data_IF_654022178333
#
_entry.id   IF_654022178333
#
_cell.length_a   1.000
_cell.length_b   1.000
_cell.length_c   1.000
_cell.angle_alpha   90.00
_cell.angle_beta   90.00
_cell.angle_gamma   90.00
#
_symmetry.space_group_name_H-M   'P 1'
#
loop_
_entity.id
_entity.type
_entity.pdbx_description
1 polymer ?
#
# COMPACT_ATOMS: atom_id res chain seq x y z
N UNK A 1 10.41 18.66 17.23
CA UNK A 1 9.58 17.79 17.33
C UNK A 1 9.72 16.20 16.68
N UNK A 2 9.71 15.11 17.34
CA UNK A 2 10.16 13.27 16.90
C UNK A 2 8.88 12.94 16.64
N UNK A 3 9.00 12.29 15.69
CA UNK A 3 8.39 10.85 15.19
C UNK A 3 7.14 10.47 16.29
N UNK A 4 5.98 11.40 16.54
CA UNK A 4 4.87 10.52 16.74
C UNK A 4 3.47 10.21 15.51
N UNK A 5 3.77 9.14 15.74
CA UNK A 5 2.14 8.39 14.76
C UNK A 5 1.19 8.49 15.32
N UNK A 6 0.08 7.83 14.57
CA UNK A 6 -1.14 7.55 15.15
C UNK A 6 -1.86 8.55 16.14
N UNK A 7 -1.93 9.97 15.83
CA UNK A 7 -2.37 11.14 16.00
C UNK A 7 -3.85 11.25 15.27
N UNK A 8 -4.33 10.45 14.57
CA UNK A 8 -5.35 10.56 13.89
C UNK A 8 -5.41 9.12 13.12
N UNK A 9 -6.88 8.98 12.38
CA UNK A 9 -7.01 7.65 11.41
C UNK A 9 -6.09 7.96 9.85
N UNK A 10 -6.01 8.78 9.77
CA UNK A 10 -5.87 8.85 8.27
C UNK A 10 -7.15 9.05 7.29
N UNK A 11 -6.56 8.71 6.01
CA UNK A 11 -7.27 9.15 4.68
C UNK A 11 -7.69 8.12 4.36
N UNK A 12 -9.48 7.67 4.00
CA UNK A 12 -9.87 6.46 3.14
C UNK A 12 -10.79 6.61 2.24
N UNK A 13 -10.66 6.42 1.23
CA UNK A 13 -11.24 6.29 -0.10
C UNK A 13 -11.46 5.20 -1.09
N UNK A 14 -13.36 5.12 -0.51
CA UNK A 14 -13.88 4.10 -1.15
C UNK A 14 -14.55 4.58 -2.48
N UNK A 15 -14.18 3.66 -3.14
CA UNK A 15 -14.78 3.29 -4.81
C UNK A 15 -15.32 2.60 -5.03
N UNK A 16 -15.86 2.25 -6.88
CA UNK A 16 -16.78 1.48 -7.12
C UNK A 16 -16.14 0.81 -7.93
N UNK A 17 -14.76 0.45 -8.25
CA UNK A 17 -13.78 -0.17 -8.89
C UNK A 17 -13.78 -1.94 -8.65
N UNK A 18 -13.98 -2.48 -9.59
CA UNK A 18 -13.23 -4.12 -8.85
C UNK A 18 -12.70 -4.48 -7.89
N UNK A 19 -12.68 -5.17 -7.11
CA UNK A 19 -11.88 -5.82 -6.44
C UNK A 19 -11.89 -7.44 -6.11
N UNK A 20 -10.97 -8.32 -5.54
CA UNK A 20 -11.24 -9.21 -5.39
C UNK A 20 -12.09 -10.08 -4.71
N UNK A 21 -12.74 -9.25 -3.30
CA UNK A 21 -13.48 -9.37 -2.18
C UNK A 21 -14.95 -9.47 -2.66
N UNK A 22 -15.98 -9.82 -1.79
CA UNK A 22 -17.49 -9.50 -2.01
C UNK A 22 -17.64 -8.10 -2.19
N UNK A 23 -18.51 -7.25 -2.91
CA UNK A 23 -18.74 -6.15 -2.10
C UNK A 23 -20.01 -5.89 -0.99
N UNK A 24 -19.95 -6.83 -0.07
CA UNK A 24 -20.75 -6.56 0.88
C UNK A 24 -19.34 -6.78 2.08
N UNK A 25 -18.03 -6.80 1.63
CA UNK A 25 -17.05 -6.71 2.46
C UNK A 25 -16.95 -5.38 2.92
N UNK A 26 -16.42 -4.98 4.09
CA UNK A 26 -16.41 -3.89 5.14
C UNK A 26 -15.14 -3.76 4.95
N UNK A 27 -14.49 -2.68 4.53
CA UNK A 27 -13.00 -1.72 4.64
C UNK A 27 -12.62 -1.75 5.99
N UNK A 28 -11.28 -2.30 6.32
CA UNK A 28 -10.82 -2.02 7.66
C UNK A 28 -10.61 -0.90 8.34
N UNK A 29 -10.14 -0.97 9.82
CA UNK A 29 -10.49 0.25 10.47
C UNK A 29 -11.76 1.22 10.55
N UNK A 30 -12.73 0.98 9.82
CA UNK A 30 -14.38 1.50 10.14
C UNK A 30 -15.22 0.79 10.28
N UNK A 31 -16.20 0.92 10.85
CA UNK A 31 -17.45 -0.13 10.83
C UNK A 31 -18.66 0.61 10.08
N UNK A 32 -18.71 -0.93 9.68
CA UNK A 32 -20.14 -0.67 8.35
C UNK A 32 -20.18 0.26 6.95
N UNK A 33 -18.82 0.83 6.76
CA UNK A 33 -18.56 1.41 5.21
C UNK A 33 -17.88 0.23 4.52
N UNK A 34 -18.44 -0.27 3.17
CA UNK A 34 -18.22 -1.43 2.19
C UNK A 34 -17.47 -0.41 0.99
N UNK A 35 -16.64 -1.35 0.44
CA UNK A 35 -16.09 -1.10 -1.08
C UNK A 35 -15.88 -1.94 -2.16
N UNK A 36 -15.79 -0.91 -3.42
CA UNK A 36 -15.65 -2.19 -4.48
C UNK A 36 -16.93 -2.25 -5.03
N UNK A 37 -16.82 -2.61 -6.82
CA UNK A 37 -18.15 -2.87 -7.24
C UNK A 37 -17.56 -3.21 -8.75
N UNK A 38 -18.37 -2.70 -9.97
CA UNK A 38 -17.83 -3.22 -11.03
C UNK A 38 -17.55 -2.20 -12.39
N UNK A 39 -16.82 -1.00 -11.37
CA UNK A 39 -17.39 0.37 -12.42
C UNK A 39 -15.53 0.65 -12.52
N UNK A 40 -14.45 -0.23 -13.17
CA UNK A 40 -12.96 -0.08 -13.56
C UNK A 40 -12.42 1.17 -13.86
N UNK A 41 -13.48 2.44 -14.05
CA UNK A 41 -13.54 3.93 -14.52
C UNK A 41 -14.13 4.59 -13.66
N UNK A 42 -14.26 3.90 -12.34
CA UNK A 42 -14.92 5.19 -11.32
C UNK A 42 -14.02 6.17 -11.08
N UNK A 43 -15.05 6.84 -10.85
CA UNK A 43 -13.89 8.37 -10.54
C UNK A 43 -14.80 8.94 -9.02
N UNK A 44 -13.66 8.57 -7.84
CA UNK A 44 -13.96 9.33 -6.74
C UNK A 44 -13.32 10.76 -6.51
N UNK A 45 -13.21 11.34 -7.53
CA UNK A 45 -12.78 12.46 -7.56
C UNK A 45 -11.26 12.98 -7.62
N UNK A 46 -10.25 14.20 -7.24
CA UNK A 46 -9.11 14.27 -7.20
C UNK A 46 -8.37 14.76 -5.61
N UNK A 47 -7.29 13.94 -5.91
CA UNK A 47 -6.45 13.88 -4.24
C UNK A 47 -4.70 14.38 -4.87
N UNK A 48 -4.73 15.73 -5.08
CA UNK A 48 -3.65 16.06 -5.58
C UNK A 48 -3.24 17.16 -4.45
N UNK A 49 -1.66 17.15 -4.54
CA UNK A 49 -0.58 17.96 -3.28
C UNK A 49 -1.05 17.66 -1.68
N UNK A 50 -1.81 16.90 -1.75
CA UNK A 50 -2.15 15.81 -0.29
C UNK A 50 -1.26 15.09 0.38
N UNK A 51 -0.92 15.73 1.84
CA UNK A 51 -0.15 15.63 2.80
C UNK A 51 -0.94 15.03 3.91
N UNK A 52 -0.57 13.66 4.08
CA UNK A 52 -1.02 12.80 5.57
C UNK A 52 -0.20 12.82 6.58
N UNK A 53 -0.04 13.31 7.61
CA UNK A 53 0.62 13.21 8.22
C UNK A 53 0.60 12.57 9.97
N UNK A 54 1.65 11.85 10.58
CA UNK A 54 1.26 11.65 11.76
C UNK A 54 -0.33 10.60 11.69
N UNK A 55 -0.56 9.81 11.01
CA UNK A 55 -1.70 9.41 10.49
C UNK A 55 -1.92 7.67 10.76
N UNK A 56 -2.60 7.19 10.79
CA UNK A 56 -2.86 5.66 10.72
C UNK A 56 -3.40 5.44 12.45
N UNK A 57 -4.14 4.33 12.42
CA UNK A 57 -4.36 3.84 13.80
C UNK A 57 -3.97 2.00 13.61
N UNK A 58 -3.53 1.19 14.88
CA UNK A 58 -4.20 0.14 15.01
C UNK A 58 -5.73 -0.22 15.61
N UNK A 59 -6.74 -0.55 15.29
CA UNK A 59 -8.21 -0.63 15.74
C UNK A 59 -7.91 -2.13 16.30
N UNK A 60 -7.05 -3.07 16.04
CA UNK A 60 -7.45 -4.42 16.61
C UNK A 60 -6.37 -5.56 15.46
N UNK A 61 -6.47 -6.75 15.98
CA UNK A 61 -5.47 -7.38 15.23
C UNK A 61 -5.85 -7.58 13.85
N UNK A 62 -4.80 -7.07 12.72
CA UNK A 62 -5.07 -7.24 11.01
C UNK A 62 -6.45 -6.55 10.84
N UNK A 63 -6.99 -5.51 11.90
CA UNK A 63 -7.87 -4.65 11.51
C UNK A 63 -7.11 -2.81 11.94
N UNK A 64 -6.71 -2.61 10.38
CA UNK A 64 -5.97 -1.38 11.28
C UNK A 64 -6.37 0.09 9.93
N UNK A 65 -6.02 1.25 10.38
CA UNK A 65 -6.00 2.39 9.65
C UNK A 65 -5.17 2.92 8.91
N UNK A 66 -4.47 3.36 7.98
CA UNK A 66 -3.52 3.72 7.20
C UNK A 66 -3.12 5.11 7.02
N UNK A 67 -2.30 5.54 6.51
CA UNK A 67 -1.86 6.88 5.67
C UNK A 67 -2.93 7.58 4.82
N UNK A 68 -2.77 6.66 3.46
CA UNK A 68 -4.13 6.79 2.64
C UNK A 68 -4.37 5.28 2.27
N UNK A 69 -5.50 5.19 2.48
CA UNK A 69 -6.30 3.78 2.01
C UNK A 69 -6.89 4.08 1.05
N UNK A 70 -6.87 3.23 -0.16
CA UNK A 70 -7.70 2.97 -1.27
C UNK A 70 -8.72 1.84 -1.36
N UNK A 71 -9.81 2.09 -1.40
CA UNK A 71 -10.85 0.78 -1.17
C UNK A 71 -11.58 0.86 -2.41
N UNK A 72 -11.27 -0.40 -3.35
CA UNK A 72 -11.89 -0.33 -4.74
C UNK A 72 -12.23 1.21 -5.63
N UNK A 73 -11.19 1.94 -5.15
CA UNK A 73 -10.89 2.85 -6.47
C UNK A 73 -10.23 3.07 -7.51
N UNK A 74 -10.92 3.68 -8.69
CA UNK A 74 -11.23 3.51 -10.10
C UNK A 74 -10.17 4.63 -11.15
N UNK A 75 -9.89 4.12 -12.37
CA UNK A 75 -8.98 4.64 -12.91
C UNK A 75 -9.70 6.04 -13.21
N UNK A 76 -10.63 6.16 -13.03
CA UNK A 76 -11.06 7.94 -13.12
C UNK A 76 -11.00 8.49 -12.07
N UNK A 77 -10.39 8.47 -11.33
CA UNK A 77 -9.80 9.19 -10.04
C UNK A 77 -8.49 9.84 -9.99
N UNK A 78 -8.40 11.17 -10.04
CA UNK A 78 -6.63 11.60 -10.45
C UNK A 78 -6.42 11.61 -8.97
N UNK A 79 -4.67 10.61 -8.57
CA UNK A 79 -4.10 10.53 -7.58
C UNK A 79 -2.77 11.20 -8.04
N UNK A 80 -1.96 12.49 -7.71
CA UNK A 80 -0.90 12.58 -7.93
C UNK A 80 0.07 13.50 -6.85
N UNK A 81 1.17 13.84 -7.02
CA UNK A 81 1.95 14.44 -5.86
C UNK A 81 1.23 14.39 -4.42
N UNK A 82 0.81 13.08 -3.72
CA UNK A 82 0.47 13.14 -2.54
C UNK A 82 2.05 12.32 -1.59
N UNK A 83 2.20 12.64 -0.31
CA UNK A 83 2.76 12.43 0.78
C UNK A 83 2.04 11.85 1.94
N UNK A 84 2.57 10.50 2.61
CA UNK A 84 2.54 9.86 3.78
C UNK A 84 3.73 10.20 4.52
N UNK A 85 3.46 10.54 6.25
CA UNK A 85 4.89 10.76 6.76
C UNK A 85 4.39 10.52 8.26
N UNK A 86 5.16 9.46 9.10
CA UNK A 86 4.86 9.03 10.09
C UNK A 86 3.45 8.13 10.44
N UNK A 87 2.93 7.23 9.40
CA UNK A 87 1.81 6.67 9.56
C UNK A 87 2.02 5.86 10.83
N UNK A 88 0.97 5.42 11.68
CA UNK A 88 1.23 4.19 12.43
C UNK A 88 1.30 2.75 11.96
N UNK A 89 0.36 2.86 10.75
CA UNK A 89 0.92 1.69 10.18
C UNK A 89 1.08 1.82 8.72
N UNK A 90 0.69 1.54 7.61
CA UNK A 90 0.58 1.46 6.33
C UNK A 90 1.09 2.87 5.36
N UNK A 91 2.09 3.32 4.55
CA UNK A 91 1.94 4.75 4.06
C UNK A 91 0.43 4.96 2.99
N UNK A 92 0.70 4.22 1.97
CA UNK A 92 -0.14 4.33 1.02
C UNK A 92 -0.58 2.27 1.17
N UNK A 93 -2.27 2.64 1.22
CA UNK A 93 -2.29 0.87 1.18
C UNK A 93 -3.44 0.80 -0.19
N UNK A 94 -3.63 -0.30 -1.03
CA UNK A 94 -4.55 -0.40 -2.13
C UNK A 94 -5.47 -1.65 -2.11
N UNK A 95 -6.56 -1.83 -1.47
CA UNK A 95 -7.59 -2.92 -1.46
C UNK A 95 -8.10 -2.95 -2.56
N UNK A 96 -7.69 -3.53 -3.85
CA UNK A 96 -8.27 -3.84 -4.81
C UNK A 96 -8.36 -2.38 -5.89
N UNK A 97 -8.95 -2.26 -6.79
CA UNK A 97 -9.32 -1.09 -7.61
C UNK A 97 -8.61 -1.16 -9.04
N UNK A 98 -8.46 0.00 -9.23
CA UNK A 98 -7.44 0.61 -10.90
C UNK A 98 -6.96 1.78 -10.88
N UNK A 99 -7.05 2.64 -9.55
CA UNK A 99 -6.40 4.07 -10.06
C UNK A 99 -5.16 4.30 -9.99
N UNK A 100 -4.50 4.70 -11.09
CA UNK A 100 -3.64 5.01 -11.09
C UNK A 100 -3.29 6.56 -10.12
N UNK A 101 -1.67 6.39 -10.06
CA UNK A 101 -0.60 7.09 -8.63
C UNK A 101 0.62 7.71 -9.58
N UNK A 102 0.57 8.68 -9.19
CA UNK A 102 2.06 9.67 -9.56
C UNK A 102 2.88 10.61 -8.22
N UNK A 103 3.95 10.21 -8.41
CA UNK A 103 4.47 11.03 -7.42
C UNK A 103 4.21 10.82 -6.18
N UNK A 104 4.31 9.51 -5.32
CA UNK A 104 3.57 9.39 -3.86
C UNK A 104 5.08 9.52 -3.51
N UNK A 105 5.45 9.93 -1.79
CA UNK A 105 6.12 9.51 -1.29
C UNK A 105 6.03 9.26 -0.09
N UNK A 106 6.89 8.46 1.19
CA UNK A 106 6.26 7.84 2.49
C UNK A 106 7.34 8.18 2.92
N UNK A 107 7.47 8.60 4.06
CA UNK A 107 8.20 8.35 5.11
C UNK A 107 8.24 8.10 6.51
N UNK A 108 8.89 6.76 7.10
CA UNK A 108 9.20 6.26 7.99
C UNK A 108 7.66 5.71 8.45
N UNK A 109 6.91 5.13 7.63
CA UNK A 109 5.93 4.48 8.29
C UNK A 109 5.91 3.67 9.28
N UNK A 110 4.89 3.01 9.72
CA UNK A 110 5.17 2.43 11.21
C UNK A 110 5.37 0.39 10.39
N UNK A 111 4.58 0.61 9.31
CA UNK A 111 4.39 -1.11 8.85
C UNK A 111 5.04 -0.89 7.51
N UNK A 112 3.80 -0.99 6.24
CA UNK A 112 4.91 -0.83 5.04
C UNK A 112 4.60 0.75 4.30
N UNK A 113 5.31 1.22 3.40
CA UNK A 113 5.26 1.87 2.68
C UNK A 113 4.35 1.85 1.76
N UNK A 114 4.34 0.85 1.07
CA UNK A 114 3.44 0.86 0.30
C UNK A 114 2.84 -0.66 -0.10
N UNK A 115 1.70 -0.88 0.25
CA UNK A 115 0.90 -2.22 0.37
C UNK A 115 -0.70 -1.53 -0.59
N UNK A 116 -0.33 -3.38 -1.82
CA UNK A 116 -1.37 -3.51 -2.72
C UNK A 116 -1.65 -4.85 -1.98
N UNK A 117 -3.22 -4.85 -1.95
CA UNK A 117 -3.88 -6.46 -1.72
C UNK A 117 -5.16 -6.58 -2.59
N UNK A 118 -5.80 -7.26 -2.59
CA UNK A 118 -7.20 -7.41 -2.80
C UNK A 118 -7.91 -7.19 -4.44
N UNK A 119 -6.74 -7.47 -5.05
CA UNK A 119 -7.22 -7.66 -6.74
C UNK A 119 -6.45 -6.34 -7.48
N UNK A 120 -5.97 -5.17 -6.86
CA UNK A 120 -5.64 -4.06 -7.06
C UNK A 120 -4.45 -3.90 -8.36
N UNK A 121 -5.24 -3.80 -9.29
CA UNK A 121 -4.42 -3.70 -10.72
C UNK A 121 -4.11 -2.41 -11.47
N UNK A 122 -4.03 -1.39 -10.44
CA UNK A 122 -3.67 0.19 -10.70
C UNK A 122 -2.05 0.06 -11.38
N UNK A 123 -1.97 1.33 -11.83
CA UNK A 123 -0.08 1.54 -11.99
C UNK A 123 0.50 2.91 -11.32
N UNK A 124 1.34 2.80 -11.10
CA UNK A 124 2.32 3.37 -10.34
C UNK A 124 3.56 4.22 -11.01
N UNK A 125 3.77 5.47 -10.99
CA UNK A 125 5.11 6.10 -11.29
C UNK A 125 5.34 7.14 -10.63
N UNK A 126 6.60 6.84 -10.48
CA UNK A 126 8.18 8.08 -9.36
C UNK A 126 7.21 7.90 -8.06
N UNK A 127 7.34 6.52 -7.59
CA UNK A 127 7.08 6.32 -6.46
C UNK A 127 8.61 6.76 -5.34
N UNK A 128 8.17 6.77 -3.96
CA UNK A 128 9.37 7.37 -3.44
C UNK A 128 9.24 6.51 -2.21
N UNK A 129 9.77 5.84 -1.05
CA UNK A 129 9.54 5.49 0.30
C UNK A 129 11.22 5.81 1.06
N UNK A 130 11.41 6.06 2.16
CA UNK A 130 12.27 6.21 3.23
C UNK A 130 11.91 5.82 4.30
N UNK A 131 12.68 4.64 4.72
CA UNK A 131 12.07 3.54 5.98
C UNK A 131 12.73 4.18 7.12
N UNK A 132 12.17 3.76 8.50
CA UNK A 132 12.85 4.05 9.34
C UNK A 132 13.20 2.96 10.46
N UNK A 133 13.73 3.12 11.25
CA UNK A 133 14.05 2.02 12.43
C UNK A 133 13.04 1.02 12.37
N UNK A 134 11.77 1.34 12.66
CA UNK A 134 10.75 0.02 13.13
C UNK A 134 9.67 -0.20 12.20
N UNK A 135 9.65 0.74 11.00
CA UNK A 135 8.89 0.09 9.47
C UNK A 135 9.44 -1.04 9.33
N UNK A 136 8.57 -1.84 8.53
CA UNK A 136 8.27 -2.98 7.82
C UNK A 136 8.96 -3.14 6.16
N UNK A 137 7.85 -3.44 5.27
CA UNK A 137 8.85 -3.61 3.83
C UNK A 137 8.35 -1.66 3.55
N UNK A 138 9.08 -1.52 2.52
CA UNK A 138 9.01 -0.61 1.44
C UNK A 138 8.43 -0.67 0.54
N UNK A 139 7.75 -2.02 0.17
CA UNK A 139 7.18 -2.43 -0.85
C UNK A 139 6.01 -3.27 -0.53
N UNK A 140 5.20 -4.14 0.15
CA UNK A 140 4.29 -5.40 0.04
C UNK A 140 3.72 -5.60 -0.50
N UNK A 141 2.85 -6.85 -1.73
CA UNK A 141 2.73 -6.91 -2.55
C UNK A 141 1.53 -8.44 -2.57
N UNK A 142 0.52 -8.09 -1.59
CA UNK A 142 -0.38 -8.67 -1.64
C UNK A 142 -1.49 -9.04 -2.59
N UNK A 143 -1.99 -10.32 -2.66
CA UNK A 143 -3.29 -10.21 -3.39
C UNK A 143 -4.39 -11.85 -2.53
N UNK A 144 -4.92 -12.19 -3.05
CA UNK A 144 -6.19 -13.64 -1.91
C UNK A 144 -5.71 -14.79 -3.25
N UNK A 145 -5.16 -15.63 -2.61
CA UNK A 145 -4.78 -16.92 -3.44
C UNK A 145 -6.15 -17.50 -3.95
N UNK A 146 -6.13 -17.72 -5.22
CA UNK A 146 -7.17 -18.36 -6.15
C UNK A 146 -8.57 -17.40 -6.49
N UNK A 147 -7.89 -15.95 -6.17
CA UNK A 147 -9.39 -15.12 -6.52
C UNK A 147 -8.90 -14.36 -7.50
N UNK A 148 -9.77 -13.82 -8.17
CA UNK A 148 -9.80 -12.68 -9.66
C UNK A 148 -10.65 -12.13 -8.71
N UNK A 149 -10.26 -10.34 -9.47
CA UNK A 149 -8.81 -10.58 -10.26
C UNK A 149 -7.40 -10.54 -8.88
N UNK A 150 -6.10 -10.98 -9.86
CA UNK A 150 -5.08 -11.47 -8.86
C UNK A 150 -4.42 -10.03 -8.99
N UNK A 151 -4.13 -9.21 -7.46
CA UNK A 151 -3.81 -7.83 -7.50
C UNK A 151 -2.23 -8.01 -8.62
N UNK A 152 -1.83 -7.06 -9.74
CA UNK A 152 -1.02 -6.82 -10.46
C UNK A 152 -0.23 -5.56 -10.48
N UNK A 153 0.08 -5.00 -9.52
CA UNK A 153 0.17 -3.71 -9.77
C UNK A 153 1.14 -3.15 -10.74
N UNK A 154 1.66 -2.43 -11.38
CA UNK A 154 2.54 -1.80 -12.14
C UNK A 154 3.37 -1.13 -12.12
N UNK A 155 4.16 -0.82 -11.18
CA UNK A 155 5.23 0.40 -11.01
C UNK A 155 6.35 0.73 -11.66
N UNK A 156 6.52 1.73 -11.57
CA UNK A 156 7.63 2.36 -12.28
C UNK A 156 8.43 3.16 -11.89
N UNK A 157 9.65 3.21 -11.96
CA UNK A 157 10.23 4.46 -11.61
C UNK A 157 10.14 4.82 -10.03
N UNK A 158 10.61 3.68 -9.32
CA UNK A 158 10.38 3.96 -7.63
C UNK A 158 11.72 3.47 -7.11
N UNK A 159 11.85 4.43 -6.03
CA UNK A 159 12.66 4.31 -4.97
C UNK A 159 12.53 4.10 -3.53
N UNK A 160 13.43 3.41 -3.17
CA UNK A 160 13.32 2.59 -1.83
C UNK A 160 14.59 3.17 -0.90
N UNK A 161 14.35 3.69 0.05
CA UNK A 161 15.50 3.93 0.61
C UNK A 161 15.68 2.94 2.60
N UNK A 162 16.37 1.70 2.86
CA UNK A 162 15.71 1.33 3.90
C UNK A 162 16.52 2.02 5.24
N UNK A 163 16.50 1.62 6.21
CA UNK A 163 17.37 2.29 7.65
C UNK A 163 18.27 1.54 7.33
N UNK A 164 18.55 0.45 6.62
CA UNK A 164 20.15 -0.36 7.29
C UNK A 164 20.27 -0.94 8.35
N UNK A 165 21.55 -0.45 8.38
CA UNK A 165 21.81 -1.19 10.35
C UNK A 165 21.02 -1.03 11.15
N UNK A 166 20.55 0.28 11.29
CA UNK A 166 19.35 0.65 12.09
C UNK A 166 17.74 -0.13 12.13
N UNK A 167 17.86 -0.73 11.01
CA UNK A 167 16.41 -1.37 10.77
C UNK A 167 16.14 -2.16 12.34
N UNK A 168 14.95 -2.20 12.75
CA UNK A 168 14.75 -3.02 14.02
C UNK A 168 13.95 -4.24 13.28
N UNK A 169 13.36 -4.01 12.32
CA UNK A 169 12.98 -5.03 11.33
C UNK A 169 12.70 -6.31 11.61
N UNK A 170 11.45 -7.29 11.96
CA UNK A 170 11.58 -8.58 11.72
C UNK A 170 11.34 -9.17 10.47
N UNK A 171 11.00 -8.89 9.23
CA UNK A 171 10.69 -9.26 8.38
C UNK A 171 11.67 -9.15 7.85
N UNK A 172 11.33 -10.23 6.10
CA UNK A 172 12.16 -10.89 5.47
C UNK A 172 13.12 -10.32 3.96
N UNK A 173 12.01 -9.21 3.87
CA UNK A 173 12.99 -8.37 2.50
C UNK A 173 12.22 -7.13 2.81
N UNK A 174 13.18 -5.86 2.04
CA UNK A 174 12.52 -4.75 1.57
C UNK A 174 11.40 -4.40 0.74
N UNK A 175 11.67 -5.25 -0.48
CA UNK A 175 9.81 -5.42 -1.17
C UNK A 175 9.59 -6.97 -0.62
N UNK A 176 8.32 -7.18 -0.37
CA UNK A 176 7.67 -8.61 -0.30
C UNK A 176 6.67 -8.99 -1.25
N UNK A 177 6.82 -9.73 -2.03
CA UNK A 177 5.42 -10.30 -3.26
C UNK A 177 4.88 -11.75 -2.77
N UNK A 178 4.28 -11.61 -2.11
CA UNK A 178 3.11 -12.78 -1.33
C UNK A 178 1.75 -12.69 -1.98
N UNK A 179 1.32 -13.79 -1.17
CA UNK A 179 -0.29 -14.10 -1.64
C UNK A 179 -0.92 -14.54 -2.54
N UNK A 180 0.31 -14.78 -3.53
CA UNK A 180 -0.09 -15.36 -4.97
C UNK A 180 -0.24 -13.70 -6.17
N UNK A 181 0.12 -12.56 -5.52
CA UNK A 181 0.30 -11.48 -6.28
C UNK A 181 0.88 -11.57 -7.61
N UNK A 182 0.64 -11.21 -8.49
CA UNK A 182 1.64 -10.82 -9.84
C UNK A 182 2.66 -9.48 -9.59
N UNK A 183 2.60 -8.69 -10.82
CA UNK A 183 3.36 -7.51 -10.65
C UNK A 183 4.00 -7.25 -11.87
N UNK A 184 4.58 -6.21 -12.54
CA UNK A 184 5.20 -5.17 -13.27
C UNK A 184 6.09 -3.95 -12.42
N UNK A 185 7.41 -4.57 -12.28
CA UNK A 185 8.00 -3.57 -11.67
C UNK A 185 9.29 -3.16 -12.26
N UNK A 186 9.72 -1.48 -12.66
CA UNK A 186 10.48 -1.28 -13.75
C UNK A 186 11.26 -0.10 -12.98
N UNK A 187 12.39 0.08 -13.18
CA UNK A 187 13.46 1.29 -13.09
C UNK A 187 13.61 1.26 -11.36
N UNK A 188 13.45 -0.03 -10.82
CA UNK A 188 13.84 0.12 -8.99
C UNK A 188 14.69 0.57 -8.82
N UNK A 189 14.99 1.12 -7.97
CA UNK A 189 15.92 1.59 -6.72
C UNK A 189 15.33 0.93 -5.48
N UNK A 190 16.95 -0.07 -4.97
CA UNK A 190 16.29 -0.19 -3.03
C UNK A 190 17.80 0.07 -2.90
N UNK A 191 18.03 0.98 -2.12
CA UNK A 191 18.91 1.45 -1.46
C UNK A 191 19.20 1.20 0.33
N UNK A 192 20.19 1.01 1.02
CA UNK A 192 20.61 1.20 2.30
C UNK A 192 19.97 -0.18 2.98
N UNK A 193 19.79 -1.34 2.02
CA UNK A 193 18.91 -2.39 2.60
C UNK A 193 19.94 -3.51 3.83
N UNK A 194 18.76 -3.68 4.74
CA UNK A 194 19.15 -4.04 6.12
C UNK A 194 19.54 -5.92 5.58
N UNK A 195 19.89 -6.34 6.71
CA UNK A 195 20.64 -7.81 6.45
C UNK A 195 19.91 -8.73 5.71
N UNK A 196 18.46 -7.82 4.91
CA UNK A 196 17.41 -9.24 3.94
C UNK A 196 17.96 -8.96 3.00
N UNK A 197 16.85 -9.71 2.36
CA UNK A 197 16.90 -9.68 0.52
C UNK A 197 16.26 -8.55 0.32
N UNK A 198 16.90 -7.56 -0.65
CA UNK A 198 16.04 -6.55 -1.34
C UNK A 198 14.89 -6.78 -2.06
N UNK A 199 14.27 -8.21 -2.61
CA UNK A 199 13.08 -8.58 -2.83
C UNK A 199 13.13 -10.14 -2.78
N UNK A 200 11.91 -10.24 -2.28
CA UNK A 200 11.83 -11.65 -1.62
C UNK A 200 10.17 -11.61 -2.78
N UNK A 201 10.12 -13.30 -3.14
CA UNK A 201 8.88 -13.55 -4.04
C UNK A 201 8.18 -14.85 -3.51
N UNK A 202 7.18 -14.83 -2.52
CA UNK A 202 6.69 -16.07 -1.85
C UNK A 202 5.85 -16.96 -2.96
N UNK A 203 5.93 -18.14 -2.28
CA UNK A 203 5.33 -18.67 -3.90
C UNK A 203 3.75 -18.21 -4.22
N UNK A 204 3.96 -18.25 -5.56
CA UNK A 204 2.54 -17.81 -5.89
C UNK A 204 0.55 -18.89 -6.15
N UNK A 205 1.40 -19.90 -5.21
CA UNK A 205 0.08 -20.52 -5.13
C UNK A 205 0.07 -21.31 -3.48
N UNK A 206 -1.11 -21.79 -3.21
CA UNK A 206 -1.19 -22.00 -1.53
C UNK A 206 -1.17 -23.39 -1.10
N UNK A 207 -0.37 -23.60 -2.18
CA UNK A 207 0.06 -25.64 -2.44
C UNK A 207 1.54 -25.85 -1.30
N UNK A 208 1.29 -25.29 -0.12
CA UNK A 208 2.26 -26.20 0.85
C UNK A 208 1.64 -27.74 1.66
#
# INVERSE_FOLDING_TARGET
VLEKRGKWGGLILLGNAPTNRATTTTIEGITAQTYGGTNPTDSSGSMQYVRVWHGGAVVGANNEINGITFGGVGSGTVVDHCEVAYSADDGFEFFGGTVNVKYLSVLFAGDDAFDTDEGYVGKGQFLFAMLGAVGNHGAEMNSLYGSMPRSHPAFNGMTIVGAGALSTRVSNAMMCLRKGTGGKFGNLILANVATHPGIRIDTCSHSG
#
